data_IF_523769745022
#
_entry.id   IF_523769745022
#
_cell.length_a   1.000
_cell.length_b   1.000
_cell.length_c   1.000
_cell.angle_alpha   90.00
_cell.angle_beta   90.00
_cell.angle_gamma   90.00
#
_symmetry.space_group_name_H-M   'P 1'
#
loop_
_entity.id
_entity.type
_entity.pdbx_description
1 polymer ?
#
# COMPACT_ATOMS: atom_id res chain seq x y z
N UNK A 1 11.88 -0.77 9.37
CA UNK A 1 12.97 -1.51 9.74
C UNK A 1 13.42 -1.38 8.07
N UNK A 2 12.58 -1.54 7.36
CA UNK A 2 13.09 -2.10 5.99
C UNK A 2 14.18 -1.45 5.38
N UNK A 3 13.71 0.18 5.44
CA UNK A 3 14.97 1.56 5.31
C UNK A 3 16.58 0.98 5.76
N UNK A 4 16.27 0.87 6.93
CA UNK A 4 17.67 0.20 7.68
C UNK A 4 18.41 -1.17 6.90
N UNK A 5 17.48 -1.62 6.58
CA UNK A 5 17.97 -3.28 6.33
C UNK A 5 18.22 -3.29 4.45
N UNK A 6 17.78 -1.83 3.89
CA UNK A 6 17.85 -1.70 2.41
C UNK A 6 19.32 -0.88 2.64
N UNK A 7 19.29 -0.10 3.41
CA UNK A 7 20.58 0.71 3.87
C UNK A 7 22.06 0.01 3.94
N UNK A 8 21.80 -0.87 4.76
CA UNK A 8 22.55 -2.01 5.29
C UNK A 8 23.52 -2.77 4.35
N UNK A 9 22.01 -3.24 2.91
CA UNK A 9 22.44 -4.29 2.48
C UNK A 9 22.75 -3.46 0.47
N UNK A 10 22.71 -2.13 0.72
CA UNK A 10 23.28 -1.58 -0.37
C UNK A 10 21.81 -1.79 -1.73
N UNK A 11 20.49 -2.00 -0.85
CA UNK A 11 19.83 -2.26 -1.82
C UNK A 11 19.02 -1.04 -2.27
N UNK A 12 18.73 -0.67 -3.36
CA UNK A 12 17.82 0.24 -3.60
C UNK A 12 15.99 0.13 -3.11
N UNK A 13 15.14 1.20 -2.16
CA UNK A 13 13.94 1.36 -2.05
C UNK A 13 12.98 2.22 -3.36
N UNK A 14 11.87 1.26 -3.50
CA UNK A 14 11.16 2.06 -4.18
C UNK A 14 9.71 2.20 -3.51
N UNK A 15 8.95 2.73 -4.61
CA UNK A 15 7.78 3.76 -4.14
C UNK A 15 6.44 3.03 -5.13
N UNK A 16 5.55 2.63 -4.72
CA UNK A 16 4.38 2.20 -4.95
C UNK A 16 3.09 3.03 -4.38
N UNK A 17 1.83 4.14 -4.77
CA UNK A 17 0.94 5.06 -3.93
C UNK A 17 -0.19 3.99 -4.94
N UNK A 18 -1.23 3.78 -3.85
CA UNK A 18 -2.45 3.14 -4.33
C UNK A 18 -3.11 4.53 -4.90
N UNK A 19 -4.12 4.66 -5.98
CA UNK A 19 -5.38 5.49 -6.00
C UNK A 19 -6.03 5.15 -5.28
N UNK A 20 -6.78 5.98 -4.71
CA UNK A 20 -7.90 5.96 -3.48
C UNK A 20 -7.93 4.27 -3.28
N UNK A 21 -7.04 4.13 -2.23
CA UNK A 21 -7.05 2.50 -2.13
C UNK A 21 -8.39 2.33 -1.03
N UNK A 22 -8.98 3.17 -0.55
CA UNK A 22 -10.16 2.89 0.17
C UNK A 22 -11.09 2.69 -0.71
N UNK A 23 -11.21 3.09 -2.39
CA UNK A 23 -12.42 2.32 -3.26
C UNK A 23 -11.51 1.10 -4.16
N UNK A 24 -10.50 0.88 -2.99
CA UNK A 24 -10.26 -0.38 -3.68
C UNK A 24 -10.53 -1.92 -3.07
N UNK A 25 -10.97 -1.28 -1.78
CA UNK A 25 -11.55 -2.21 -1.09
C UNK A 25 -12.93 -2.55 -1.41
N UNK A 26 -13.55 -4.11 -1.22
CA UNK A 26 -14.75 -4.66 -1.19
C UNK A 26 -15.40 -4.71 0.22
N UNK A 27 -16.13 -4.00 0.46
CA UNK A 27 -16.91 -4.04 1.61
C UNK A 27 -17.48 -5.63 1.93
N UNK A 28 -17.14 -6.38 3.07
CA UNK A 28 -17.76 -7.94 3.63
C UNK A 28 -19.26 -7.58 4.29
N UNK A 29 -19.36 -6.46 4.70
CA UNK A 29 -20.72 -6.14 5.77
C UNK A 29 -21.23 -5.21 5.21
N UNK A 30 -22.56 -5.27 5.25
CA UNK A 30 -23.73 -4.45 4.62
C UNK A 30 -23.30 -2.82 5.56
N UNK A 31 -23.11 -1.82 5.40
CA UNK A 31 -22.74 -0.48 5.61
C UNK A 31 -24.19 0.25 5.45
N UNK A 32 -24.48 1.08 5.96
CA UNK A 32 -25.96 1.60 5.82
C UNK A 32 -25.42 3.24 6.00
N UNK A 33 -25.19 4.38 4.66
CA UNK A 33 -24.93 5.56 5.16
C UNK A 33 -25.99 6.58 5.21
N UNK A 34 -25.94 7.79 6.34
CA UNK A 34 -27.40 9.04 6.09
C UNK A 34 -27.04 9.28 5.04
N UNK A 35 -27.77 9.98 4.11
CA UNK A 35 -28.12 10.55 3.29
C UNK A 35 -27.05 11.93 3.66
N UNK A 36 -26.29 12.25 2.52
CA UNK A 36 -25.31 13.47 3.52
C UNK A 36 -26.11 14.85 2.33
N UNK A 37 -25.67 15.63 3.00
CA UNK A 37 -26.07 16.99 2.78
C UNK A 37 -26.29 17.14 1.37
N UNK A 38 -27.37 17.88 0.45
CA UNK A 38 -27.12 17.95 -0.96
C UNK A 38 -27.70 16.58 -1.61
N UNK A 39 -27.80 15.56 -0.85
CA UNK A 39 -28.24 14.22 -1.84
C UNK A 39 -29.24 13.94 -1.46
N UNK A 40 -30.19 14.53 -0.14
CA UNK A 40 -31.36 14.01 0.47
C UNK A 40 -32.33 14.37 -0.40
N UNK A 41 -33.09 13.20 -0.86
CA UNK A 41 -34.13 13.02 -1.75
C UNK A 41 -35.77 13.56 -0.87
N UNK A 42 -36.32 14.35 -1.46
CA UNK A 42 -37.64 15.34 -0.95
C UNK A 42 -38.31 14.23 -0.47
N UNK A 43 -39.28 13.72 0.43
CA UNK A 43 -40.34 12.69 0.85
C UNK A 43 -39.46 11.63 0.84
N UNK A 44 -38.10 11.71 1.42
CA UNK A 44 -37.55 9.86 1.75
C UNK A 44 -36.40 10.26 2.78
N UNK A 45 -36.45 11.42 3.30
CA UNK A 45 -35.23 11.75 4.58
C UNK A 45 -34.77 10.96 5.32
N UNK A 46 -35.60 10.08 5.92
CA UNK A 46 -35.37 8.90 6.84
C UNK A 46 -34.65 8.26 5.68
N UNK A 47 -34.74 7.89 5.05
CA UNK A 47 -33.79 7.11 3.87
C UNK A 47 -31.84 6.45 3.99
N UNK A 48 -31.77 5.71 4.18
CA UNK A 48 -30.03 5.90 4.03
C UNK A 48 -29.84 4.84 2.44
N UNK A 49 -28.80 5.54 2.13
CA UNK A 49 -27.79 4.57 1.14
C UNK A 49 -26.93 3.56 1.80
N UNK A 50 -26.56 2.50 0.62
CA UNK A 50 -25.58 1.66 1.01
C UNK A 50 -25.05 1.75 -0.16
N UNK A 51 -23.48 2.04 0.26
CA UNK A 51 -22.29 2.30 -0.23
C UNK A 51 -22.10 0.55 -1.39
N UNK A 52 -21.71 0.93 -2.60
CA UNK A 52 -21.42 -0.33 -3.52
C UNK A 52 -19.89 -0.68 -3.37
N UNK A 53 -19.13 0.50 -2.56
CA UNK A 53 -17.45 0.76 -2.70
C UNK A 53 -16.97 1.12 -1.20
N UNK A 54 -16.39 0.56 -0.84
CA UNK A 54 -15.80 1.43 0.64
C UNK A 54 -15.58 2.60 1.00
N UNK A 55 -16.17 3.91 1.15
CA UNK A 55 -16.25 5.18 1.42
C UNK A 55 -15.22 5.41 2.55
N UNK A 56 -14.32 6.73 1.73
CA UNK A 56 -13.72 7.43 2.99
C UNK A 56 -14.10 7.57 4.39
N UNK A 57 -13.48 7.24 5.43
CA UNK A 57 -14.26 8.01 6.80
C UNK A 57 -14.82 6.53 7.25
N UNK A 58 -14.95 5.39 6.34
CA UNK A 58 -15.45 4.03 7.34
C UNK A 58 -14.68 3.80 8.38
N UNK A 59 -14.97 3.00 9.19
CA UNK A 59 -13.58 2.16 9.87
C UNK A 59 -13.60 0.81 9.39
N UNK A 60 -14.25 0.48 8.66
CA UNK A 60 -14.24 -1.06 7.37
C UNK A 60 -13.46 -0.81 6.74
N UNK A 61 -13.12 0.67 5.77
CA UNK A 61 -12.52 0.57 4.55
C UNK A 61 -10.87 0.83 4.57
N UNK A 62 -10.03 0.80 5.68
CA UNK A 62 -8.82 0.54 5.97
C UNK A 62 -8.97 -1.36 5.81
N UNK A 63 -9.53 -1.69 6.58
CA UNK A 63 -9.08 -3.18 6.68
C UNK A 63 -10.12 -4.13 5.17
N UNK A 64 -10.86 -3.30 4.64
CA UNK A 64 -11.46 -4.05 3.22
C UNK A 64 -9.93 -3.84 2.59
N UNK A 65 -9.34 -3.06 1.93
CA UNK A 65 -8.47 -2.38 1.45
C UNK A 65 -7.13 -3.67 2.08
N UNK A 66 -6.52 -3.72 3.23
CA UNK A 66 -5.39 -4.48 3.67
C UNK A 66 -6.33 -5.98 3.43
N UNK A 67 -7.44 -6.45 3.44
CA UNK A 67 -7.86 -8.00 3.03
C UNK A 67 -7.40 -8.17 1.98
N UNK A 68 -7.93 -7.21 1.07
CA UNK A 68 -7.55 -6.96 -0.76
C UNK A 68 -6.31 -7.43 -1.33
N UNK A 69 -5.39 -6.66 -0.30
CA UNK A 69 -3.61 -6.56 -0.76
C UNK A 69 -3.17 -7.77 -0.67
N UNK A 70 -3.77 -8.08 0.90
CA UNK A 70 -2.62 -9.54 1.80
C UNK A 70 -3.38 -10.23 0.39
N UNK A 71 -4.85 -10.56 0.12
CA UNK A 71 -5.20 -11.68 -0.52
C UNK A 71 -4.78 -11.87 -1.65
N UNK A 72 -4.23 -11.00 -2.26
CA UNK A 72 -3.42 -10.60 -3.54
C UNK A 72 -1.67 -11.33 -3.12
N UNK A 73 -1.48 -11.39 -2.43
CA UNK A 73 0.35 -10.96 -1.95
C UNK A 73 0.14 -13.01 -2.02
N UNK A 74 -0.76 -13.47 -0.75
CA UNK A 74 -1.10 -14.63 -0.59
C UNK A 74 -0.96 -15.11 -1.73
N UNK A 75 -2.37 -15.20 -2.93
CA UNK A 75 -1.82 -15.76 -4.41
C UNK A 75 -1.13 -15.92 -5.43
N UNK A 76 -0.26 -14.57 -4.93
CA UNK A 76 1.33 -14.49 -5.96
C UNK A 76 2.51 -15.18 -5.06
N UNK A 77 2.07 -15.81 -3.46
CA UNK A 77 3.00 -16.37 -3.01
C UNK A 77 4.37 -15.62 -1.92
N UNK A 78 3.53 -14.70 -1.81
CA UNK A 78 4.54 -13.71 -0.60
C UNK A 78 3.87 -14.31 0.75
N UNK A 79 4.79 -14.39 1.91
CA UNK A 79 4.73 -14.61 3.07
C UNK A 79 4.57 -13.61 4.23
N UNK A 80 3.49 -13.54 4.96
CA UNK A 80 3.64 -12.62 5.95
C UNK A 80 4.62 -12.44 7.04
N UNK A 81 5.48 -11.70 7.16
CA UNK A 81 6.59 -11.93 8.72
C UNK A 81 5.80 -11.95 9.84
N UNK A 82 6.19 -12.86 10.78
CA UNK A 82 5.57 -14.05 12.07
C UNK A 82 5.64 -12.32 12.89
N UNK A 83 5.98 -11.13 12.85
CA UNK A 83 6.35 -10.06 14.05
C UNK A 83 5.59 -8.50 13.43
N UNK A 84 5.43 -8.79 11.68
CA UNK A 84 5.06 -7.30 11.06
C UNK A 84 4.18 -7.85 10.30
N UNK A 85 2.65 -7.88 10.82
CA UNK A 85 1.53 -7.77 9.90
C UNK A 85 1.75 -6.94 8.07
N UNK A 86 2.48 -6.01 8.18
CA UNK A 86 2.50 -4.77 7.22
C UNK A 86 3.61 -5.35 6.26
N UNK A 87 4.46 -6.35 6.94
CA UNK A 87 5.49 -6.88 5.84
C UNK A 87 5.57 -8.20 5.43
N UNK A 88 5.52 -7.91 3.80
CA UNK A 88 6.09 -9.35 2.91
C UNK A 88 6.72 -9.56 2.60
N UNK A 89 7.19 -11.46 2.25
CA UNK A 89 8.36 -11.49 1.81
C UNK A 89 8.34 -12.39 0.81
N UNK A 90 8.96 -12.31 -0.28
CA UNK A 90 9.07 -13.59 -1.61
C UNK A 90 10.33 -14.02 -1.69
N UNK A 91 10.48 -14.98 -2.10
CA UNK A 91 12.07 -15.48 -2.70
C UNK A 91 11.66 -16.35 -3.75
N UNK A 92 12.37 -15.75 -5.08
CA UNK A 92 12.77 -17.00 -6.14
C UNK A 92 13.56 -18.39 -5.90
N UNK A 93 13.42 -19.34 -6.95
CA UNK A 93 13.96 -20.08 -6.55
C UNK A 93 15.92 -20.14 -6.31
N UNK A 94 15.99 -19.01 -7.26
CA UNK A 94 17.73 -18.81 -6.40
C UNK A 94 17.86 -18.54 -5.53
N UNK A 95 16.66 -18.54 -4.46
CA UNK A 95 17.23 -17.74 -3.19
C UNK A 95 17.02 -15.97 -2.91
N UNK A 96 17.00 -15.80 -4.29
CA UNK A 96 16.56 -14.05 -3.99
C UNK A 96 15.52 -13.44 -3.46
N UNK A 97 15.69 -13.09 -2.78
CA UNK A 97 14.32 -11.86 -2.30
C UNK A 97 14.18 -10.66 -1.97
N UNK A 98 12.08 -10.12 -2.33
CA UNK A 98 11.98 -9.26 -2.06
C UNK A 98 11.05 -8.81 -0.56
N UNK A 99 11.31 -7.68 -0.45
CA UNK A 99 10.47 -7.67 0.88
C UNK A 99 9.64 -6.44 0.55
N UNK A 100 8.35 -6.19 0.83
CA UNK A 100 7.31 -5.27 0.52
C UNK A 100 7.33 -4.79 1.92
N UNK A 101 6.80 -3.60 2.40
CA UNK A 101 5.64 -3.47 3.88
C UNK A 101 4.40 -2.09 2.78
N UNK A 102 2.95 -2.46 3.61
CA UNK A 102 2.23 -1.59 3.19
C UNK A 102 1.66 -0.87 4.10
N UNK A 103 1.87 0.43 3.79
CA UNK A 103 1.47 1.61 4.53
C UNK A 103 0.45 1.98 4.65
N UNK A 104 -0.76 1.79 5.09
CA UNK A 104 -1.91 2.54 4.05
C UNK A 104 -2.37 2.54 2.58
N UNK A 105 -2.14 3.94 1.97
CA UNK A 105 -2.00 4.15 0.43
C UNK A 105 -0.62 4.12 0.22
N UNK A 106 0.47 3.94 0.75
CA UNK A 106 2.16 3.72 0.17
C UNK A 106 2.53 2.11 0.66
N UNK A 107 3.66 1.87 -0.41
CA UNK A 107 4.14 0.34 -0.09
C UNK A 107 5.48 0.35 -0.96
N UNK A 108 6.07 0.10 0.22
CA UNK A 108 6.99 0.43 0.10
C UNK A 108 7.83 -0.82 -0.66
N UNK A 109 9.04 -0.85 -0.92
CA UNK A 109 9.84 -2.53 -1.41
C UNK A 109 11.32 -2.02 -2.07
N UNK A 110 11.81 -3.35 -1.58
CA UNK A 110 13.00 -3.34 -1.80
C UNK A 110 13.71 -4.73 -2.25
N UNK A 111 14.78 -5.00 -3.31
CA UNK A 111 15.19 -6.60 -3.58
C UNK A 111 16.78 -6.68 -3.79
N UNK A 112 17.28 -7.52 -3.56
CA UNK A 112 18.61 -8.17 -4.21
C UNK A 112 18.80 -8.56 -5.54
N UNK A 113 17.30 -8.42 -6.76
CA UNK A 113 17.17 -9.05 -7.79
C UNK A 113 16.08 -7.83 -8.51
N UNK A 114 16.70 -7.63 -9.56
CA UNK A 114 16.25 -6.73 -10.68
C UNK A 114 14.88 -6.99 -11.17
N UNK A 115 14.70 -8.12 -11.57
CA UNK A 115 14.31 -9.00 -12.02
C UNK A 115 12.65 -8.92 -11.22
N UNK A 116 12.95 -9.49 -9.88
CA UNK A 116 11.88 -9.22 -8.84
C UNK A 116 11.04 -8.03 -8.73
N UNK A 117 11.95 -7.11 -8.86
CA UNK A 117 11.40 -5.39 -8.46
C UNK A 117 10.11 -5.38 -9.54
N UNK A 118 10.93 -5.90 -11.19
CA UNK A 118 9.64 -6.10 -12.51
C UNK A 118 8.61 -6.69 -12.55
N UNK A 119 8.50 -7.54 -11.72
CA UNK A 119 7.90 -8.99 -12.01
C UNK A 119 6.78 -8.03 -10.68
N UNK A 120 7.17 -7.62 -9.64
CA UNK A 120 6.49 -7.35 -8.38
C UNK A 120 5.12 -6.19 -9.10
N UNK A 121 6.39 -5.11 -9.69
CA UNK A 121 5.64 -4.05 -10.19
C UNK A 121 4.81 -4.17 -10.97
N UNK A 122 5.23 -4.94 -11.99
CA UNK A 122 3.68 -5.55 -13.28
C UNK A 122 2.75 -6.06 -12.49
N UNK A 123 2.63 -6.71 -11.35
CA UNK A 123 1.70 -7.83 -10.77
C UNK A 123 0.64 -6.13 -10.11
N UNK A 124 1.63 -5.42 -9.66
CA UNK A 124 0.82 -4.70 -8.96
C UNK A 124 0.04 -3.63 -9.75
N UNK A 125 0.71 -3.14 -10.56
CA UNK A 125 0.53 -2.29 -12.11
C UNK A 125 -1.17 -2.99 -12.55
N UNK A 126 -0.98 -3.76 -12.72
CA UNK A 126 -2.27 -4.69 -13.20
C UNK A 126 -3.13 -4.88 -12.38
N UNK A 127 -3.20 -5.17 -11.05
CA UNK A 127 -4.50 -5.69 -9.95
C UNK A 127 -4.84 -4.45 -9.56
N UNK A 128 -4.17 -3.47 -9.09
CA UNK A 128 -4.46 -2.35 -8.73
C UNK A 128 -4.25 -1.08 -9.44
N UNK A 129 -5.39 -0.06 -9.28
CA UNK A 129 -4.81 1.50 -10.09
C UNK A 129 -3.86 2.36 -9.01
N UNK A 130 -2.55 1.93 -9.17
CA UNK A 130 -1.37 2.54 -8.52
C UNK A 130 -0.24 3.71 -9.59
N UNK A 131 0.21 4.88 -9.00
CA UNK A 131 0.89 5.58 -9.47
C UNK A 131 1.94 4.89 -9.17
N UNK A 132 3.09 4.41 -9.85
CA UNK A 132 4.75 4.42 -9.50
C UNK A 132 5.22 5.34 -9.40
N UNK A 133 5.98 5.67 -8.15
CA UNK A 133 7.34 6.75 -7.91
C UNK A 133 7.80 6.32 -8.13
N UNK A 134 8.42 4.83 -8.32
CA UNK A 134 10.01 4.59 -8.78
C UNK A 134 10.63 4.64 -7.39
N UNK A 135 12.05 5.28 -7.77
CA UNK A 135 12.82 5.61 -6.49
C UNK A 135 12.29 6.12 -4.91
N UNK A 136 12.14 5.56 -3.96
CA UNK A 136 11.65 6.33 -2.72
C UNK A 136 12.29 7.45 -2.38
N UNK A 137 11.16 8.39 -2.59
CA UNK A 137 12.54 9.94 -2.72
C UNK A 137 11.24 10.53 -1.06
N UNK A 138 10.12 10.07 -0.85
CA UNK A 138 9.26 10.83 -0.03
C UNK A 138 9.01 9.47 1.19
N UNK A 139 8.63 9.70 2.45
CA UNK A 139 7.58 8.34 3.24
C UNK A 139 7.22 9.77 4.54
N UNK A 140 5.66 8.90 4.58
CA UNK A 140 5.11 9.99 5.35
C UNK A 140 5.73 11.11 6.04
N UNK A 141 5.71 11.79 4.90
CA UNK A 141 6.46 13.14 5.25
C UNK A 141 7.85 13.68 5.05
N UNK A 142 8.81 12.47 5.39
CA UNK A 142 10.33 12.64 5.25
C UNK A 142 10.87 12.10 3.62
N UNK A 143 11.82 13.72 3.83
CA UNK A 143 12.49 13.44 2.37
C UNK A 143 13.22 12.33 2.58
N UNK A 144 13.60 11.26 1.90
CA UNK A 144 14.86 10.17 1.51
C UNK A 144 14.92 10.24 0.63
N UNK A 145 17.01 10.43 0.85
CA UNK A 145 18.03 10.54 0.04
C UNK A 145 18.69 9.02 -0.04
N UNK A 146 18.61 8.07 -1.42
CA UNK A 146 19.13 6.71 -1.16
C UNK A 146 20.74 7.50 -2.06
N UNK A 147 21.58 6.64 -1.58
CA UNK A 147 22.82 6.64 -2.25
C UNK A 147 24.32 5.68 -2.16
N UNK A 148 24.87 5.08 -2.76
CA UNK A 148 25.85 3.98 -2.48
C UNK A 148 26.40 4.27 -0.67
N UNK A 149 26.33 5.36 -0.36
CA UNK A 149 26.93 5.52 1.13
C UNK A 149 26.00 5.36 2.02
N UNK A 150 24.43 4.90 2.09
CA UNK A 150 23.82 4.42 2.66
C UNK A 150 22.62 5.70 2.25
N UNK A 151 21.33 5.69 3.47
CA UNK A 151 20.21 6.43 2.83
C UNK A 151 19.96 7.31 4.13
N UNK A 152 19.62 8.28 3.65
CA UNK A 152 19.37 9.69 4.77
C UNK A 152 17.89 10.24 4.82
N UNK A 153 17.66 10.64 5.98
CA UNK A 153 16.11 10.71 5.76
C UNK A 153 15.94 12.19 6.45
N UNK A 154 15.64 12.83 6.16
CA UNK A 154 15.49 14.49 6.38
C UNK A 154 13.91 14.73 6.43
N UNK A 155 13.43 15.92 7.17
CA UNK A 155 12.30 16.46 7.49
C UNK A 155 12.10 18.04 7.22
N UNK A 156 13.33 18.66 6.57
CA UNK A 156 13.39 19.74 6.12
C UNK A 156 12.75 20.66 5.38
N UNK A 157 12.16 20.17 5.10
CA UNK A 157 10.83 21.05 4.34
C UNK A 157 9.54 21.68 5.36
N UNK A 158 9.28 21.02 6.38
CA UNK A 158 8.55 21.31 7.68
C UNK A 158 9.42 22.45 8.38
N UNK A 159 10.53 22.71 8.39
CA UNK A 159 11.82 23.54 9.25
C UNK A 159 11.63 25.09 8.28
#
# INVERSE_FOLDING_TARGET
MIIGLAAQKGWKLFQLDVKFAFLQGELDEEVFVAQPQGYIVKGKEDQVYKPHKALYGLKQTPRAWYNRIENHFVKENFKKYSSEQTLFTKRNKEGKIIIVSVYVDDLIYTSDDEKLIAEFKMSMLKEFDMTDIGNMSYFLGSEVKQSEKGVFISQRQYA
#
